data_IF_187698629415
#
_entry.id   IF_187698629415
#
_cell.length_a   1.000
_cell.length_b   1.000
_cell.length_c   1.000
_cell.angle_alpha   90.00
_cell.angle_beta   90.00
_cell.angle_gamma   90.00
#
_symmetry.space_group_name_H-M   'P 1'
#
loop_
_entity.id
_entity.type
_entity.pdbx_description
1 polymer ?
#
# COMPACT_ATOMS: atom_id res chain seq x y z
N UNK A 1 34.74 -56.40 -33.80
CA UNK A 1 33.53 -56.23 -33.06
C UNK A 1 33.42 -55.10 -32.01
N UNK A 2 33.10 -53.97 -32.45
CA UNK A 2 33.02 -52.48 -32.03
C UNK A 2 32.01 -52.61 -31.10
N UNK A 3 32.02 -52.39 -29.76
CA UNK A 3 31.23 -52.02 -28.34
C UNK A 3 30.63 -51.12 -28.49
N UNK A 4 29.66 -50.31 -28.81
CA UNK A 4 29.40 -49.26 -28.60
C UNK A 4 28.92 -48.81 -27.41
N UNK A 5 29.44 -48.69 -26.61
CA UNK A 5 29.11 -48.23 -25.13
C UNK A 5 28.73 -47.06 -25.31
N UNK A 6 26.98 -47.11 -25.58
CA UNK A 6 26.13 -45.85 -25.55
C UNK A 6 26.04 -46.05 -23.94
N UNK A 7 27.06 -44.77 -23.10
CA UNK A 7 26.38 -44.18 -21.97
C UNK A 7 24.84 -43.52 -22.21
N UNK A 8 24.09 -44.67 -21.19
CA UNK A 8 22.61 -44.60 -20.92
C UNK A 8 22.72 -43.10 -19.70
N UNK A 9 23.21 -42.37 -20.50
CA UNK A 9 23.60 -40.79 -19.80
C UNK A 9 21.92 -40.32 -19.24
N UNK A 10 20.88 -40.75 -18.15
CA UNK A 10 19.75 -40.32 -17.58
C UNK A 10 20.24 -38.82 -17.03
N UNK A 11 19.06 -37.77 -17.71
CA UNK A 11 19.71 -36.66 -16.65
C UNK A 11 18.89 -37.20 -15.95
N UNK A 12 19.31 -36.76 -14.27
CA UNK A 12 18.51 -36.54 -12.85
C UNK A 12 17.51 -36.21 -12.78
N UNK A 13 16.44 -36.62 -12.31
CA UNK A 13 14.87 -36.04 -12.22
C UNK A 13 15.47 -35.15 -11.54
N UNK A 14 14.01 -33.92 -11.80
CA UNK A 14 14.13 -32.28 -11.30
C UNK A 14 14.18 -32.64 -9.47
N UNK A 15 15.28 -31.79 -9.33
CA UNK A 15 15.72 -31.94 -7.50
C UNK A 15 14.14 -30.90 -7.24
N UNK A 16 13.66 -31.48 -5.92
CA UNK A 16 12.28 -31.15 -5.48
C UNK A 16 12.35 -29.71 -4.98
N UNK A 17 13.77 -29.21 -5.12
CA UNK A 17 13.58 -27.74 -4.59
C UNK A 17 13.45 -27.25 -5.96
N UNK A 18 13.51 -27.73 -7.36
CA UNK A 18 13.62 -26.95 -8.54
C UNK A 18 12.15 -27.02 -8.42
N UNK A 19 11.30 -28.20 -8.66
CA UNK A 19 9.79 -28.09 -8.60
C UNK A 19 9.01 -27.36 -7.51
N UNK A 20 9.78 -26.95 -6.44
CA UNK A 20 9.48 -25.63 -5.60
C UNK A 20 9.25 -24.65 -6.05
N UNK A 21 10.07 -23.96 -6.46
CA UNK A 21 10.84 -22.72 -7.44
C UNK A 21 9.60 -22.44 -8.41
N UNK A 22 9.53 -23.88 -9.71
CA UNK A 22 8.85 -24.04 -10.56
C UNK A 22 7.14 -23.21 -10.18
N UNK A 23 6.81 -24.17 -9.44
CA UNK A 23 5.51 -24.15 -8.29
C UNK A 23 5.20 -22.85 -7.90
N UNK A 24 6.25 -21.99 -7.42
CA UNK A 24 6.41 -20.71 -6.69
C UNK A 24 6.01 -19.23 -7.88
N UNK A 25 7.09 -20.19 -9.02
CA UNK A 25 6.84 -19.29 -10.22
C UNK A 25 5.35 -19.02 -10.47
N UNK A 26 4.46 -20.39 -10.90
CA UNK A 26 3.66 -20.11 -11.84
C UNK A 26 2.43 -19.60 -11.14
N UNK A 27 2.83 -19.61 -10.03
CA UNK A 27 1.04 -19.36 -8.31
C UNK A 27 1.65 -17.23 -8.76
N UNK A 28 2.87 -17.03 -8.86
CA UNK A 28 2.84 -15.84 -8.48
C UNK A 28 2.86 -14.74 -10.26
N UNK A 29 3.16 -15.71 -10.91
CA UNK A 29 3.20 -15.37 -12.98
C UNK A 29 1.17 -14.74 -12.60
N UNK A 30 0.44 -15.42 -12.48
CA UNK A 30 -0.69 -15.27 -12.18
C UNK A 30 -1.36 -14.09 -11.61
N UNK A 31 -0.29 -13.63 -10.72
CA UNK A 31 -1.09 -12.54 -9.82
C UNK A 31 -0.14 -11.35 -10.80
N UNK A 32 0.93 -11.48 -11.98
CA UNK A 32 0.94 -9.83 -12.60
C UNK A 32 0.21 -9.65 -14.11
N UNK A 33 0.57 -8.90 -14.79
CA UNK A 33 0.08 -8.61 -16.05
C UNK A 33 0.79 -9.89 -17.12
N UNK A 34 0.28 -9.89 -18.26
CA UNK A 34 0.71 -10.71 -18.82
C UNK A 34 2.35 -10.47 -19.58
N UNK A 35 3.24 -10.97 -19.85
CA UNK A 35 4.08 -10.59 -20.29
C UNK A 35 4.91 -10.01 -18.78
N UNK A 36 5.23 -9.60 -17.99
CA UNK A 36 5.56 -9.29 -17.09
C UNK A 36 6.95 -9.66 -16.91
N UNK A 37 6.78 -11.49 -17.23
CA UNK A 37 8.46 -12.13 -16.87
C UNK A 37 8.13 -13.10 -18.08
N UNK A 38 9.00 -14.30 -19.03
CA UNK A 38 8.64 -15.31 -19.87
C UNK A 38 7.82 -16.01 -18.99
N UNK A 39 7.00 -17.14 -19.54
CA UNK A 39 6.45 -17.87 -18.92
C UNK A 39 6.81 -19.44 -18.48
N UNK A 40 6.67 -19.75 -17.30
CA UNK A 40 7.30 -20.66 -16.94
C UNK A 40 7.78 -22.33 -17.48
N UNK A 41 7.10 -22.52 -18.31
CA UNK A 41 6.85 -23.77 -19.05
C UNK A 41 7.78 -23.25 -21.03
N UNK A 42 8.22 -21.94 -20.91
CA UNK A 42 9.25 -21.83 -21.88
C UNK A 42 10.38 -21.18 -21.26
N UNK A 43 11.26 -21.50 -19.90
CA UNK A 43 11.63 -20.94 -18.87
C UNK A 43 12.46 -22.08 -18.44
N UNK A 44 13.73 -22.19 -18.94
CA UNK A 44 15.19 -23.30 -18.19
C UNK A 44 14.70 -22.53 -16.88
N UNK A 45 15.61 -23.40 -15.79
CA UNK A 45 15.74 -23.11 -14.46
C UNK A 45 16.48 -21.96 -14.01
N UNK A 46 17.77 -21.72 -14.61
CA UNK A 46 18.53 -20.28 -14.40
C UNK A 46 17.89 -19.15 -14.88
N UNK A 47 16.80 -19.32 -15.81
CA UNK A 47 15.83 -18.52 -16.38
C UNK A 47 14.87 -17.77 -15.30
N UNK A 48 14.35 -18.81 -14.43
CA UNK A 48 13.18 -18.96 -13.45
C UNK A 48 13.95 -18.06 -12.71
N UNK A 49 15.20 -18.12 -12.05
CA UNK A 49 15.56 -17.68 -10.77
C UNK A 49 16.11 -16.67 -11.13
N UNK A 50 16.70 -16.25 -12.39
CA UNK A 50 16.75 -15.11 -12.54
C UNK A 50 15.92 -13.88 -12.61
N UNK A 51 14.84 -14.25 -12.30
CA UNK A 51 13.35 -13.65 -13.13
C UNK A 51 12.65 -13.56 -11.45
N UNK A 52 12.83 -14.50 -10.46
CA UNK A 52 12.12 -14.94 -9.79
C UNK A 52 11.49 -13.81 -8.47
N UNK A 53 12.87 -12.81 -8.37
CA UNK A 53 12.72 -11.61 -7.42
C UNK A 53 11.65 -10.42 -8.31
N UNK A 54 12.18 -10.23 -9.33
CA UNK A 54 10.86 -9.20 -9.83
C UNK A 54 9.66 -9.86 -10.18
N UNK A 55 9.25 -11.07 -10.01
CA UNK A 55 8.37 -11.77 -9.74
C UNK A 55 7.88 -11.75 -8.76
N UNK A 56 8.29 -11.77 -7.49
CA UNK A 56 7.79 -11.67 -5.87
C UNK A 56 7.23 -10.07 -5.90
N UNK A 57 8.74 -9.19 -6.14
CA UNK A 57 8.43 -7.56 -6.27
C UNK A 57 6.89 -6.99 -7.17
N UNK A 58 7.14 -7.65 -8.03
CA UNK A 58 5.22 -7.59 -8.96
C UNK A 58 4.19 -8.01 -8.35
N UNK A 59 4.41 -9.31 -7.57
CA UNK A 59 3.06 -10.07 -7.17
C UNK A 59 3.04 -8.78 -5.47
N UNK A 60 4.12 -8.63 -5.18
CA UNK A 60 3.47 -8.12 -3.82
C UNK A 60 2.93 -6.24 -4.51
N UNK A 61 3.50 -5.91 -5.12
CA UNK A 61 2.66 -4.44 -5.97
C UNK A 61 1.37 -4.70 -5.77
N UNK A 62 0.52 -5.97 -7.24
CA UNK A 62 -0.40 -6.48 -7.24
C UNK A 62 -1.27 -6.42 -5.58
N UNK A 63 -0.38 -7.01 -4.81
CA UNK A 63 -1.34 -7.25 -3.72
C UNK A 63 -1.37 -6.26 -2.96
N UNK A 64 -0.37 -5.41 -2.85
CA UNK A 64 -0.42 -3.97 -2.11
C UNK A 64 -1.80 -3.44 -2.61
N UNK A 65 -2.05 -3.15 -3.98
CA UNK A 65 -2.89 -2.39 -4.74
C UNK A 65 -4.42 -2.72 -4.52
N UNK A 66 -4.46 -4.17 -3.97
CA UNK A 66 -5.79 -5.09 -4.05
C UNK A 66 -6.51 -4.93 -2.36
N UNK A 67 -5.29 -5.13 -1.48
CA UNK A 67 -5.56 -4.99 -0.39
C UNK A 67 -5.27 -3.94 1.01
N UNK A 68 -4.03 -3.43 0.13
CA UNK A 68 -3.42 -2.47 1.04
C UNK A 68 -2.03 -2.87 1.40
N UNK A 69 -0.85 -1.72 1.22
CA UNK A 69 0.01 -2.22 1.87
C UNK A 69 0.40 -2.67 2.91
N UNK A 70 1.20 -3.79 3.64
CA UNK A 70 1.47 -4.02 4.84
C UNK A 70 2.18 -2.98 6.33
N UNK A 71 1.51 -2.77 6.78
CA UNK A 71 1.97 -2.08 8.51
C UNK A 71 1.39 -2.10 9.73
N UNK A 72 3.06 -1.80 10.31
CA UNK A 72 2.75 -2.20 12.03
C UNK A 72 2.48 -0.73 12.76
N UNK A 73 1.89 -1.10 13.85
CA UNK A 73 2.06 0.16 14.95
C UNK A 73 1.61 -0.11 15.91
N UNK A 74 1.92 1.26 17.20
CA UNK A 74 1.51 0.41 18.58
C UNK A 74 0.34 1.29 18.43
N UNK A 75 -0.39 0.54 19.95
CA UNK A 75 -1.92 1.10 20.17
C UNK A 75 -2.00 0.85 21.31
N UNK A 76 -2.74 1.93 22.32
CA UNK A 76 -3.67 0.31 23.66
C UNK A 76 -4.35 -0.48 23.08
N UNK A 77 -4.35 -1.69 23.79
CA UNK A 77 -5.47 -2.37 23.71
C UNK A 77 -6.61 -2.30 23.67
N UNK A 78 -7.42 -3.04 22.34
CA UNK A 78 -8.68 -2.92 21.92
C UNK A 78 -9.40 -4.67 22.38
N UNK A 79 -10.23 -4.87 23.02
CA UNK A 79 -11.53 -5.59 23.21
C UNK A 79 -12.29 -5.48 22.13
N UNK A 80 -12.80 -7.27 21.58
CA UNK A 80 -13.35 -7.47 20.70
C UNK A 80 -12.73 -7.32 19.44
N UNK A 81 -14.27 -7.35 18.50
CA UNK A 81 -13.76 -7.35 17.12
C UNK A 81 -13.25 -6.22 16.43
N UNK A 82 -11.96 -6.32 15.96
CA UNK A 82 -11.55 -4.94 15.48
C UNK A 82 -11.90 -4.26 14.00
N UNK A 83 -12.53 -3.20 14.65
CA UNK A 83 -12.43 -2.80 12.73
C UNK A 83 -11.89 -1.92 12.57
N UNK A 84 -11.34 -0.89 11.38
CA UNK A 84 -10.51 -0.27 10.55
C UNK A 84 -10.24 1.19 11.92
N UNK A 85 -9.02 0.99 11.49
CA UNK A 85 -8.66 2.53 12.98
C UNK A 85 -7.65 3.57 11.65
N UNK A 86 -8.41 4.64 12.21
CA UNK A 86 -7.89 6.26 11.55
C UNK A 86 -6.33 6.60 12.65
N UNK A 87 -5.55 7.22 11.81
CA UNK A 87 -4.17 7.68 12.82
C UNK A 87 -3.76 8.48 11.43
N UNK A 88 -2.43 9.00 11.74
CA UNK A 88 -2.11 9.80 10.73
C UNK A 88 -0.49 10.55 10.82
N UNK A 89 -0.12 11.51 9.89
CA UNK A 89 1.52 11.45 10.38
C UNK A 89 1.95 12.85 9.33
N UNK A 90 2.15 13.93 10.20
CA UNK A 90 2.93 15.15 9.48
C UNK A 90 4.49 14.81 9.36
N UNK A 91 4.47 15.05 7.55
CA UNK A 91 5.74 14.67 6.98
C UNK A 91 6.10 15.82 6.88
N UNK A 92 5.52 17.75 7.17
CA UNK A 92 6.14 18.44 6.68
C UNK A 92 7.16 19.20 7.76
N UNK A 93 6.31 19.22 9.40
CA UNK A 93 6.90 19.77 10.51
C UNK A 93 6.45 18.97 11.74
N UNK A 94 5.62 17.85 11.62
CA UNK A 94 5.24 17.04 12.87
C UNK A 94 4.47 18.04 13.84
N UNK A 95 4.03 19.03 13.51
CA UNK A 95 2.75 20.40 13.77
C UNK A 95 1.52 19.41 14.28
N UNK A 96 1.30 18.00 13.75
CA UNK A 96 -0.04 17.54 14.47
C UNK A 96 0.26 16.40 14.96
N UNK A 97 -1.11 16.40 16.27
CA UNK A 97 -0.91 14.68 16.52
C UNK A 97 -2.46 14.27 16.48
N UNK A 98 -1.86 13.29 16.15
CA UNK A 98 -2.63 11.76 15.77
C UNK A 98 -3.01 10.93 16.60
N UNK A 99 -2.73 11.36 18.11
CA UNK A 99 -3.33 10.45 19.20
C UNK A 99 -2.30 9.57 19.43
N UNK A 100 -3.24 8.33 20.30
CA UNK A 100 -2.26 7.15 20.87
C UNK A 100 -1.73 6.26 19.82
N UNK A 101 -1.91 6.44 18.34
CA UNK A 101 -1.41 5.29 17.15
C UNK A 101 -0.45 5.74 16.76
N UNK A 102 0.61 5.02 17.12
CA UNK A 102 2.35 5.32 16.63
C UNK A 102 2.63 4.20 15.69
N UNK A 103 2.56 5.00 14.38
CA UNK A 103 3.40 4.10 13.04
C UNK A 103 4.46 3.28 13.20
N UNK A 104 4.67 2.11 13.08
CA UNK A 104 6.03 1.53 12.60
C UNK A 104 7.21 2.32 11.77
N UNK A 105 8.43 2.21 12.11
CA UNK A 105 9.22 2.58 11.38
C UNK A 105 9.20 1.96 9.92
N UNK A 106 8.80 1.20 9.31
CA UNK A 106 8.36 0.49 7.91
C UNK A 106 7.55 1.18 7.51
N UNK A 107 6.80 2.05 7.79
CA UNK A 107 5.57 3.53 7.43
C UNK A 107 6.49 4.37 6.82
N UNK A 108 7.67 4.66 7.20
CA UNK A 108 8.59 5.81 6.89
C UNK A 108 9.79 5.10 5.93
N UNK A 109 10.35 4.32 5.87
CA UNK A 109 11.69 3.41 5.86
C UNK A 109 11.46 2.03 5.10
N UNK A 110 11.96 2.08 4.04
CA UNK A 110 11.48 0.87 3.27
C UNK A 110 13.07 -0.07 3.37
N UNK A 111 13.55 -1.01 2.70
CA UNK A 111 14.26 -1.92 2.92
C UNK A 111 15.85 -1.35 3.02
N UNK A 112 16.05 -0.33 2.17
CA UNK A 112 17.39 0.58 2.29
C UNK A 112 17.27 1.56 3.06
N UNK A 113 16.50 1.66 4.19
CA UNK A 113 16.34 3.27 5.20
C UNK A 113 16.09 4.11 5.13
N UNK A 114 15.61 4.31 3.78
CA UNK A 114 14.52 5.49 3.40
C UNK A 114 13.19 5.13 2.40
N UNK A 115 12.92 6.28 1.81
CA UNK A 115 11.43 6.28 1.65
C UNK A 115 10.71 5.15 0.67
N UNK A 116 11.76 5.27 -0.06
CA UNK A 116 11.68 3.87 -1.30
C UNK A 116 11.25 2.64 -0.83
N UNK A 117 10.12 1.92 -1.12
CA UNK A 117 9.96 0.94 -0.54
C UNK A 117 8.90 0.75 0.99
N UNK A 118 9.01 2.06 1.71
CA UNK A 118 7.86 2.26 3.07
C UNK A 118 6.68 1.55 2.44
N UNK A 119 6.11 1.79 3.80
CA UNK A 119 4.43 1.70 3.43
C UNK A 119 3.77 2.35 2.42
N UNK A 120 3.78 3.69 2.98
CA UNK A 120 3.61 4.58 2.95
C UNK A 120 3.75 5.27 1.33
N UNK A 121 5.11 5.38 0.78
CA UNK A 121 5.54 4.84 -0.82
C UNK A 121 4.78 3.70 -1.38
N UNK A 122 4.90 2.69 -0.71
CA UNK A 122 4.02 1.66 -2.27
C UNK A 122 2.49 1.89 -1.76
N UNK A 123 1.81 2.60 -1.07
CA UNK A 123 0.17 3.37 -0.72
C UNK A 123 0.49 4.12 -1.99
N UNK A 124 0.77 4.86 -1.69
CA UNK A 124 1.18 6.15 -3.03
C UNK A 124 1.73 5.46 -4.30
N UNK A 125 2.57 4.24 -4.41
CA UNK A 125 2.11 4.32 -5.61
C UNK A 125 1.50 3.10 -6.14
N UNK A 126 0.52 2.28 -5.46
CA UNK A 126 -0.42 1.67 -6.02
C UNK A 126 -1.58 2.66 -6.43
N UNK A 127 -1.91 3.89 -5.59
CA UNK A 127 -2.49 5.15 -5.75
C UNK A 127 -1.91 5.48 -7.48
N UNK A 128 -0.83 5.48 -7.59
CA UNK A 128 -0.27 6.28 -8.71
C UNK A 128 -0.78 5.03 -10.11
N UNK A 129 -0.34 4.08 -9.92
CA UNK A 129 -0.85 3.19 -10.93
C UNK A 129 -2.81 3.19 -11.32
N UNK A 130 -3.10 2.71 -9.84
CA UNK A 130 -5.25 3.01 -10.37
C UNK A 130 -5.47 4.04 -10.55
N UNK A 131 -4.68 5.05 -10.67
CA UNK A 131 -5.20 6.83 -11.11
C UNK A 131 -4.23 6.63 -12.65
N UNK A 132 -3.69 6.49 -12.81
CA UNK A 132 -2.52 6.25 -14.14
C UNK A 132 -2.01 7.66 -14.30
N UNK A 133 -1.33 7.72 -12.83
CA UNK A 133 -0.77 9.38 -12.75
C UNK A 133 1.15 8.89 -13.08
N UNK A 134 1.78 9.89 -13.45
CA UNK A 134 3.35 9.98 -13.52
C UNK A 134 3.45 9.85 -11.99
N UNK A 135 3.39 10.37 -10.88
CA UNK A 135 4.41 10.00 -9.75
C UNK A 135 3.26 9.79 -8.62
N UNK A 136 3.62 9.66 -8.06
CA UNK A 136 2.99 9.35 -6.31
C UNK A 136 3.01 10.09 -5.54
N UNK A 137 2.37 9.99 -4.58
CA UNK A 137 2.41 11.41 -3.61
C UNK A 137 4.28 10.95 -2.80
N UNK A 138 4.71 12.09 -2.87
CA UNK A 138 6.13 12.20 -1.94
C UNK A 138 6.16 12.05 -0.10
N UNK A 139 7.41 12.72 0.17
CA UNK A 139 7.52 12.57 1.36
C UNK A 139 6.93 13.87 1.94
N UNK A 140 6.31 14.31 1.39
CA UNK A 140 5.43 15.21 2.13
C UNK A 140 3.78 15.26 2.53
N UNK A 141 3.48 16.65 3.01
CA UNK A 141 1.81 16.88 3.42
C UNK A 141 1.88 15.88 4.67
N UNK A 142 0.39 16.01 4.97
CA UNK A 142 -0.38 15.38 6.56
C UNK A 142 -0.70 14.56 5.65
N UNK A 143 -0.37 13.23 5.91
CA UNK A 143 -1.10 11.75 5.85
C UNK A 143 -2.23 11.17 6.94
N UNK A 144 -3.01 10.96 6.43
CA UNK A 144 -4.19 10.20 6.83
C UNK A 144 -4.83 9.44 6.51
N UNK A 145 -4.56 8.24 7.67
CA UNK A 145 -4.27 6.94 7.10
C UNK A 145 -5.24 6.09 7.47
N UNK A 146 -6.32 4.80 7.01
CA UNK A 146 -7.14 4.44 7.56
C UNK A 146 -6.45 2.38 7.43
N UNK A 147 -6.00 2.10 8.88
CA UNK A 147 -5.51 0.86 9.10
C UNK A 147 -6.43 -0.33 9.52
N UNK A 148 -6.19 -1.64 8.62
CA UNK A 148 -7.60 -2.64 9.05
C UNK A 148 -6.27 -3.17 9.54
N UNK A 149 -6.53 -3.57 10.89
CA UNK A 149 -5.93 -4.65 11.42
C UNK A 149 -5.91 -6.34 11.57
N UNK A 150 -4.70 -6.90 11.33
CA UNK A 150 -4.71 -8.41 11.12
C UNK A 150 -4.54 -9.07 12.34
N UNK A 151 -3.35 -8.49 12.98
CA UNK A 151 -2.56 -9.66 14.30
C UNK A 151 -2.86 -8.09 15.53
N UNK A 152 -2.47 -8.98 16.49
CA UNK A 152 -1.76 -7.88 17.73
C UNK A 152 -1.29 -8.35 18.72
N UNK A 153 -0.17 -8.61 19.55
CA UNK A 153 0.30 -8.70 20.43
C UNK A 153 1.05 -7.92 21.28
N UNK A 154 0.74 -8.28 23.02
CA UNK A 154 1.25 -7.62 23.82
C UNK A 154 0.91 -7.79 25.23
N UNK A 155 1.37 -6.91 25.98
CA UNK A 155 1.66 -7.46 27.65
C UNK A 155 0.49 -6.99 28.43
N UNK A 156 0.38 -7.70 29.36
CA UNK A 156 -0.15 -7.06 30.69
C UNK A 156 0.22 -5.31 30.58
N UNK A 157 1.07 -4.68 29.98
CA UNK A 157 1.36 -3.53 30.85
C UNK A 157 2.07 -3.07 29.58
N UNK A 158 1.59 -1.62 29.21
CA UNK A 158 1.89 -0.97 27.80
C UNK A 158 1.19 -1.20 26.55
N UNK A 159 1.63 -0.29 25.81
CA UNK A 159 1.10 -0.45 24.20
C UNK A 159 0.92 -1.80 23.58
N UNK A 160 0.00 -1.79 22.76
CA UNK A 160 0.30 -3.38 22.10
C UNK A 160 1.09 -2.84 20.56
N UNK A 161 1.32 -4.14 20.10
CA UNK A 161 1.85 -4.05 18.53
C UNK A 161 0.96 -4.55 17.86
N UNK A 162 0.16 -3.99 17.11
CA UNK A 162 -0.44 -4.34 15.83
C UNK A 162 -0.01 -4.33 14.47
N UNK A 163 -0.38 -5.30 13.41
CA UNK A 163 0.05 -5.36 12.55
C UNK A 163 -1.09 -5.95 11.30
N UNK A 164 -1.43 -5.63 10.57
CA UNK A 164 -2.39 -4.91 9.26
C UNK A 164 -2.33 -4.38 8.10
N UNK A 165 -2.94 -3.69 7.15
CA UNK A 165 -3.00 -3.12 6.47
C UNK A 165 -3.28 -1.35 6.08
N UNK A 166 -3.08 -1.06 5.17
CA UNK A 166 -3.44 0.44 4.77
C UNK A 166 -4.40 -0.12 4.09
N UNK A 167 -5.35 0.24 4.61
CA UNK A 167 -7.01 0.18 3.22
C UNK A 167 -7.59 1.64 2.50
N UNK A 168 -6.20 2.92 3.08
CA UNK A 168 -6.89 3.54 2.48
C UNK A 168 -6.08 5.05 2.46
N UNK A 169 -5.58 6.23 2.26
CA UNK A 169 -4.88 7.59 2.92
C UNK A 169 -5.77 8.61 2.21
N UNK A 170 -5.89 9.77 3.05
CA UNK A 170 -5.35 11.09 2.19
C UNK A 170 -4.37 11.74 2.41
N UNK A 171 -3.96 12.63 1.80
CA UNK A 171 -2.60 13.78 1.52
C UNK A 171 -3.48 15.53 1.90
N UNK A 172 -2.91 15.83 2.70
CA UNK A 172 -3.67 17.12 2.75
C UNK A 172 -2.34 17.82 2.53
N UNK A 173 -2.69 18.90 1.73
CA UNK A 173 -1.04 19.96 1.63
C UNK A 173 -1.63 21.45 1.76
N UNK A 174 -0.15 22.06 2.51
CA UNK A 174 -0.20 23.32 2.30
C UNK A 174 0.31 23.89 1.25
N UNK A 175 -0.87 24.60 0.13
CA UNK A 175 -0.55 24.83 -0.65
C UNK A 175 0.41 26.37 -1.41
N UNK A 176 0.12 26.75 -0.65
CA UNK A 176 0.63 28.46 -0.71
C UNK A 176 1.47 28.66 0.56
N UNK A 177 1.86 27.51 1.18
CA UNK A 177 3.14 27.52 2.00
C UNK A 177 2.91 28.94 3.36
N UNK A 178 1.58 28.97 3.18
CA UNK A 178 1.00 30.11 4.93
C UNK A 178 1.31 29.51 6.15
N UNK A 179 1.76 27.96 6.13
CA UNK A 179 1.21 26.94 7.13
C UNK A 179 0.40 26.22 7.32
N UNK A 180 -0.86 25.93 6.44
CA UNK A 180 -2.21 25.89 7.01
C UNK A 180 -1.84 24.94 5.72
N UNK A 181 -2.36 23.87 6.45
CA UNK A 181 -2.81 22.55 5.37
C UNK A 181 -4.53 22.80 4.99
N UNK A 182 -4.69 23.21 3.84
CA UNK A 182 -6.32 23.78 3.34
C UNK A 182 -6.70 22.99 2.25
N UNK A 183 -6.01 22.02 1.82
CA UNK A 183 -6.20 21.28 0.21
C UNK A 183 -5.71 19.59 0.17
N UNK A 184 -6.98 19.28 -0.05
CA UNK A 184 -6.77 17.41 -0.37
C UNK A 184 -6.31 17.44 -1.76
N UNK A 185 -4.80 17.00 -1.90
CA UNK A 185 -4.40 16.44 -2.71
C UNK A 185 -4.25 15.28 -3.58
N UNK A 186 -4.07 14.07 -2.22
CA UNK A 186 -4.70 13.17 -2.85
C UNK A 186 -5.88 12.18 -1.94
N UNK A 187 -6.40 10.90 -2.51
CA UNK A 187 -7.09 10.40 -2.11
C UNK A 187 -7.40 9.01 -2.51
N UNK A 188 -6.79 8.18 -1.58
CA UNK A 188 -7.10 6.17 -1.93
C UNK A 188 -7.55 5.53 -1.43
N UNK A 189 -8.43 4.44 -1.62
CA UNK A 189 -8.87 3.40 -1.13
C UNK A 189 -8.28 2.26 -1.99
N UNK A 190 -7.41 1.17 -1.03
CA UNK A 190 -7.05 -0.32 -1.86
C UNK A 190 -8.47 -0.54 -2.15
N UNK A 191 -8.54 -1.77 -3.05
CA UNK A 191 -9.85 -2.46 -3.93
C UNK A 191 -10.57 -3.20 -3.12
N UNK A 192 -10.13 -4.02 -2.50
CA UNK A 192 -11.22 -4.96 -1.77
C UNK A 192 -11.83 -3.65 -0.11
N UNK A 193 -11.87 -2.52 -0.44
CA UNK A 193 -12.09 -2.07 0.82
C UNK A 193 -12.92 -0.68 0.34
N UNK A 194 -12.68 -0.14 -1.29
CA UNK A 194 -13.77 0.60 -1.74
C UNK A 194 -15.32 0.27 -1.06
N UNK A 195 -15.59 -0.52 -1.15
CA UNK A 195 -16.95 -0.35 -0.39
C UNK A 195 -17.74 -0.37 0.70
N UNK A 196 -16.26 0.00 1.31
CA UNK A 196 -16.55 0.00 3.02
C UNK A 196 -16.66 1.79 3.73
N UNK A 197 -16.81 2.63 3.10
CA UNK A 197 -16.67 3.94 2.89
C UNK A 197 -15.56 4.70 4.19
N UNK A 198 -14.49 3.65 3.66
CA UNK A 198 -12.74 4.34 3.67
C UNK A 198 -12.69 5.96 3.09
N UNK A 199 -13.13 6.15 2.01
CA UNK A 199 -12.57 7.23 1.34
C UNK A 199 -13.51 8.74 2.48
N UNK A 200 -14.76 7.77 2.43
CA UNK A 200 -15.74 8.71 2.82
C UNK A 200 -14.93 9.29 4.58
N UNK A 201 -14.84 8.38 5.31
CA UNK A 201 -14.40 8.58 6.87
C UNK A 201 -12.78 8.93 6.68
N UNK A 202 -11.88 8.77 6.11
CA UNK A 202 -10.95 9.92 5.68
C UNK A 202 -11.46 11.56 5.35
N UNK A 203 -11.82 11.14 4.44
CA UNK A 203 -11.89 13.01 3.57
C UNK A 203 -12.99 14.10 5.00
N UNK A 204 -13.89 13.27 5.64
CA UNK A 204 -14.46 13.48 6.95
C UNK A 204 -13.75 13.83 7.94
N UNK A 205 -12.64 13.07 8.61
CA UNK A 205 -11.69 13.22 9.07
C UNK A 205 -10.64 14.32 8.85
N UNK A 206 -10.61 14.49 7.17
CA UNK A 206 -9.38 16.07 7.05
C UNK A 206 -9.98 17.34 7.57
N UNK A 207 -11.87 17.09 6.58
CA UNK A 207 -12.60 18.20 6.96
C UNK A 207 -12.44 18.65 8.43
N UNK A 208 -12.28 17.77 9.25
CA UNK A 208 -12.86 17.88 10.86
C UNK A 208 -11.19 18.62 11.69
N UNK A 209 -10.11 18.32 10.99
CA UNK A 209 -8.83 18.48 10.94
C UNK A 209 -8.25 19.81 10.76
N UNK A 210 -8.78 19.98 9.60
CA UNK A 210 -8.20 20.98 8.81
C UNK A 210 -9.32 21.73 8.22
N UNK A 211 -9.06 22.91 7.17
CA UNK A 211 -9.57 23.97 7.12
C UNK A 211 -9.87 23.56 5.37
N UNK A 212 -9.72 22.23 4.85
CA UNK A 212 -10.35 21.94 3.72
C UNK A 212 -11.10 22.83 3.06
N UNK A 213 -10.57 23.41 2.04
CA UNK A 213 -11.27 24.62 0.88
C UNK A 213 -11.56 23.74 -0.32
N UNK A 214 -10.41 22.95 -0.84
CA UNK A 214 -10.36 22.58 -2.23
C UNK A 214 -9.48 20.98 -2.04
N UNK A 215 -10.01 20.27 -3.43
CA UNK A 215 -9.89 19.13 -3.61
C UNK A 215 -9.03 19.18 -5.17
N UNK A 216 -7.51 18.77 -4.85
CA UNK A 216 -6.73 19.14 -5.91
C UNK A 216 -7.29 18.12 -6.96
N UNK A 217 -7.65 18.83 -8.61
CA UNK A 217 -7.54 18.48 -10.00
C UNK A 217 -6.22 17.81 -10.55
N UNK A 218 -6.12 17.22 -11.51
CA UNK A 218 -7.38 16.52 -12.20
C UNK A 218 -7.70 15.07 -11.61
N UNK A 219 -9.54 15.10 -11.32
CA UNK A 219 -10.07 13.84 -10.65
C UNK A 219 -9.78 12.89 -11.74
N UNK A 220 -9.68 11.40 -11.53
CA UNK A 220 -10.44 10.49 -11.97
C UNK A 220 -11.60 10.04 -12.34
N UNK A 221 -12.19 9.16 -12.94
CA UNK A 221 -13.98 9.43 -13.21
C UNK A 221 -14.60 9.12 -11.64
N UNK A 222 -13.95 8.09 -11.02
CA UNK A 222 -14.19 7.35 -9.86
C UNK A 222 -14.40 8.78 -8.94
N UNK A 223 -12.97 9.18 -8.61
CA UNK A 223 -12.64 10.61 -7.95
C UNK A 223 -13.86 11.86 -8.05
N UNK A 224 -14.27 11.60 -9.24
CA UNK A 224 -15.08 12.96 -9.68
C UNK A 224 -16.25 12.51 -9.04
N UNK A 225 -16.92 11.24 -9.08
CA UNK A 225 -18.20 10.80 -8.55
C UNK A 225 -18.54 10.56 -7.44
N UNK A 226 -16.72 10.69 -6.16
CA UNK A 226 -17.13 10.55 -5.01
C UNK A 226 -17.56 11.89 -4.67
N UNK A 227 -16.55 12.76 -5.17
CA UNK A 227 -16.90 13.97 -4.63
C UNK A 227 -17.77 14.91 -4.92
N UNK A 228 -18.85 14.53 -5.86
CA UNK A 228 -20.28 14.76 -6.04
C UNK A 228 -21.34 14.09 -5.10
N UNK A 229 -20.70 13.11 -4.64
CA UNK A 229 -21.68 12.66 -3.87
C UNK A 229 -21.00 12.98 -2.02
N UNK A 230 -20.42 13.45 -2.14
CA UNK A 230 -19.63 14.11 -0.85
C UNK A 230 -19.38 15.56 -0.50
N UNK A 231 -19.99 16.38 -1.03
CA UNK A 231 -20.10 17.94 -1.04
C UNK A 231 -19.22 18.35 -0.10
N UNK A 232 -18.53 19.93 -0.16
CA UNK A 232 -17.97 20.08 0.96
C UNK A 232 -18.65 20.83 1.84
N UNK A 233 -18.22 20.96 3.11
CA UNK A 233 -19.96 21.80 4.25
C UNK A 233 -20.11 23.41 3.20
N UNK A 234 -21.09 23.69 3.17
CA UNK A 234 -21.22 25.26 2.26
C UNK A 234 -20.63 26.29 3.34
N UNK A 235 -19.53 27.44 2.75
CA UNK A 235 -19.25 28.06 4.10
C UNK A 235 -20.55 29.08 4.52
N UNK A 236 -20.10 29.45 5.64
CA UNK A 236 -21.16 30.36 6.19
C UNK A 236 -21.47 31.38 5.60
N UNK A 237 -23.03 31.59 5.58
CA UNK A 237 -23.14 32.72 5.11
C UNK A 237 -22.39 34.47 5.23
N UNK A 238 -21.92 34.59 4.12
CA UNK A 238 -21.05 36.11 4.70
C UNK A 238 -22.17 37.20 5.23
N UNK A 239 -22.19 37.52 6.05
CA UNK A 239 -22.76 38.54 6.39
C UNK A 239 -22.76 39.94 6.63
#
# INVERSE_FOLDING_TARGET
MREHLMTDFAFPKTPEIEEAYRAAYRALEALVPLRTVTIEGESDFAEILSQFRTLVDRAEFAVDSQLGPTISWRAPFRAGEWGPVLSGVDLDNDAYDFGEVQLGIEAFEGPTGNWHGSALNRAGMAYKRAAKWDHPPDESGVWLLMLAPVSASGGEEGPWFYSGRIAGFVVVHDRDKDGTHESVGHIWTATAWQRRGIARRLLAEARSRFPITSVEGPYTEAGAAYLSACPAPEPPPQS
#
